data_IF_602034173310
#
_entry.id   IF_602034173310
#
_cell.length_a   1.000
_cell.length_b   1.000
_cell.length_c   1.000
_cell.angle_alpha   90.00
_cell.angle_beta   90.00
_cell.angle_gamma   90.00
#
_symmetry.space_group_name_H-M   'P 1'
#
loop_
_entity.id
_entity.type
_entity.pdbx_description
1 polymer ?
#
# COMPACT_ATOMS: atom_id res chain seq x y z
N UNK A 1 2.34 7.34 4.64
CA UNK A 1 3.72 7.41 4.53
C UNK A 1 4.72 6.69 5.53
N UNK A 2 4.13 7.01 6.93
CA UNK A 2 4.58 6.27 7.93
C UNK A 2 5.37 5.13 8.05
N UNK A 3 3.71 4.45 7.86
CA UNK A 3 3.43 2.94 8.06
C UNK A 3 4.10 2.41 6.78
N UNK A 4 4.60 2.87 5.30
CA UNK A 4 5.57 2.49 4.30
C UNK A 4 7.36 2.17 4.91
N UNK A 5 7.34 3.60 5.50
CA UNK A 5 9.08 3.81 6.01
C UNK A 5 9.21 2.55 7.08
N UNK A 6 7.92 2.73 8.31
CA UNK A 6 8.21 1.59 9.28
C UNK A 6 8.55 0.08 8.86
N UNK A 7 7.75 -0.22 7.96
CA UNK A 7 7.74 -1.48 7.26
C UNK A 7 8.88 -2.09 6.69
N UNK A 8 8.84 -0.79 5.80
CA UNK A 8 10.52 -0.80 5.22
C UNK A 8 11.79 -0.93 6.25
N UNK A 9 11.83 -0.82 7.02
CA UNK A 9 12.73 -0.68 8.31
C UNK A 9 12.77 -2.04 8.69
N UNK A 10 11.40 -2.26 8.88
CA UNK A 10 11.54 -3.94 9.69
C UNK A 10 11.72 -4.94 8.80
N UNK A 11 11.09 -4.41 7.26
CA UNK A 11 11.88 -5.82 6.13
C UNK A 11 13.54 -6.05 6.18
N UNK A 12 13.88 -4.31 6.45
CA UNK A 12 15.77 -4.20 5.75
C UNK A 12 16.27 -5.00 7.05
N UNK A 13 15.48 -4.80 8.41
CA UNK A 13 16.00 -5.55 9.48
C UNK A 13 16.17 -6.94 9.65
N UNK A 14 15.03 -7.50 9.36
CA UNK A 14 14.21 -9.08 9.20
C UNK A 14 15.59 -9.62 7.79
N UNK A 15 15.85 -9.08 6.86
CA UNK A 15 16.75 -9.57 6.18
C UNK A 15 18.18 -9.27 6.52
N UNK A 16 18.45 -9.06 6.95
CA UNK A 16 20.03 -8.71 7.93
C UNK A 16 20.20 -9.47 8.78
N UNK A 17 19.44 -10.15 9.95
CA UNK A 17 19.50 -10.50 11.36
C UNK A 17 19.13 -12.03 10.82
N UNK A 18 17.92 -12.11 9.20
CA UNK A 18 18.00 -13.78 9.07
C UNK A 18 17.83 -13.72 7.59
N UNK A 19 19.08 -14.22 6.94
CA UNK A 19 19.40 -14.52 5.93
C UNK A 19 18.27 -15.20 5.42
N UNK A 20 18.11 -15.12 4.53
CA UNK A 20 16.67 -16.57 4.32
C UNK A 20 15.72 -15.88 4.09
N UNK A 21 14.87 -15.15 4.62
CA UNK A 21 14.08 -14.66 5.31
C UNK A 21 13.34 -14.23 4.45
N UNK A 22 14.00 -13.74 2.90
CA UNK A 22 12.93 -13.19 2.16
C UNK A 22 13.84 -13.78 0.41
N UNK A 23 13.14 -13.96 -0.44
CA UNK A 23 13.89 -14.46 -1.70
C UNK A 23 13.95 -12.85 -3.12
N UNK A 24 14.71 -13.03 -3.79
CA UNK A 24 14.71 -12.23 -4.79
C UNK A 24 15.78 -10.92 -4.41
N UNK A 25 15.90 -10.92 -3.74
CA UNK A 25 16.77 -9.87 -2.85
C UNK A 25 18.47 -9.58 -3.53
N UNK A 26 18.45 -8.86 -4.05
CA UNK A 26 19.68 -8.60 -4.30
C UNK A 26 20.99 -8.17 -3.17
N UNK A 27 21.97 -8.86 -3.64
CA UNK A 27 22.82 -8.61 -2.55
C UNK A 27 22.92 -7.73 -2.07
N UNK A 28 23.01 -6.59 -3.20
CA UNK A 28 23.25 -5.04 -2.38
C UNK A 28 21.58 -4.39 -2.39
N UNK A 29 20.94 -4.97 -2.43
CA UNK A 29 19.31 -4.10 -2.02
C UNK A 29 19.42 -3.09 -0.85
N UNK A 30 19.68 -1.55 -1.70
CA UNK A 30 19.35 -0.78 -0.54
C UNK A 30 17.88 -0.34 -0.28
N UNK A 31 17.87 0.32 0.60
CA UNK A 31 16.97 1.26 1.29
C UNK A 31 15.49 1.01 0.56
N UNK A 32 15.67 1.88 -0.50
CA UNK A 32 14.52 2.21 -1.74
C UNK A 32 14.06 1.02 -2.14
N UNK A 33 14.80 -0.35 -2.10
CA UNK A 33 14.09 -1.40 -2.70
C UNK A 33 13.06 -2.11 -1.64
N UNK A 34 13.57 -2.14 -0.46
CA UNK A 34 12.67 -1.94 0.90
C UNK A 34 11.30 -1.26 1.27
N UNK A 35 11.33 0.28 0.99
CA UNK A 35 10.55 1.21 0.61
C UNK A 35 9.43 0.46 -1.04
N UNK A 36 9.97 0.29 -1.79
CA UNK A 36 9.07 0.13 -3.19
C UNK A 36 8.59 -1.36 -2.88
N UNK A 37 9.04 -2.29 -2.06
CA UNK A 37 8.29 -3.46 -1.67
C UNK A 37 7.50 -3.17 -0.62
N UNK A 38 7.38 -2.36 0.66
CA UNK A 38 6.49 -1.64 1.73
C UNK A 38 5.28 -1.09 0.51
N UNK A 39 5.40 -0.27 -0.46
CA UNK A 39 4.40 0.42 -0.89
C UNK A 39 4.04 -0.66 -1.62
N UNK A 40 4.12 -1.56 -2.87
CA UNK A 40 3.60 -2.34 -3.52
C UNK A 40 2.62 -3.12 -2.60
N UNK A 41 3.09 -3.72 -1.53
CA UNK A 41 2.85 -4.51 -0.46
C UNK A 41 1.60 -4.01 0.08
N UNK A 42 1.26 -2.74 0.46
CA UNK A 42 0.49 -1.73 1.21
C UNK A 42 -0.80 -1.35 0.30
N UNK A 43 -0.80 -1.49 -1.20
CA UNK A 43 -1.70 -1.51 -1.86
C UNK A 43 -2.49 -2.51 -2.50
N UNK A 44 -1.51 -3.75 -1.71
CA UNK A 44 -1.84 -5.19 -2.45
C UNK A 44 -2.00 -5.63 -3.95
N UNK A 45 -0.78 -5.23 -4.53
CA UNK A 45 -0.04 -5.74 -5.31
C UNK A 45 1.20 -6.55 -5.01
N UNK A 46 1.27 -7.59 -5.77
CA UNK A 46 2.46 -8.33 -5.85
C UNK A 46 3.59 -7.42 -6.47
N UNK A 47 4.67 -7.39 -4.64
CA UNK A 47 6.26 -7.12 -5.52
C UNK A 47 6.87 -7.98 -6.43
N UNK A 48 6.98 -8.79 -7.45
CA UNK A 48 8.07 -9.92 -8.91
C UNK A 48 9.02 -10.04 -7.88
N UNK A 49 10.03 -8.75 -7.13
CA UNK A 49 11.37 -8.91 -7.37
C UNK A 49 11.62 -9.20 -5.72
N UNK A 50 10.32 -9.48 -4.56
CA UNK A 50 11.01 -9.25 -3.42
C UNK A 50 9.97 -10.19 -2.16
N UNK A 51 9.90 -11.60 -2.20
CA UNK A 51 9.37 -12.73 -1.82
C UNK A 51 9.04 -13.24 -0.25
N UNK A 52 8.39 -12.92 0.65
CA UNK A 52 8.25 -13.40 1.93
C UNK A 52 8.56 -14.66 1.96
N UNK A 53 9.51 -15.88 2.40
CA UNK A 53 9.32 -17.14 2.48
C UNK A 53 9.66 -17.53 3.60
N UNK A 54 9.93 -16.99 5.13
CA UNK A 54 9.98 -17.40 5.92
C UNK A 54 9.30 -17.26 7.27
N UNK A 55 8.44 -17.88 7.98
CA UNK A 55 7.68 -17.59 8.90
C UNK A 55 7.72 -16.96 9.93
N UNK A 56 8.86 -15.89 9.64
CA UNK A 56 9.04 -14.82 10.37
C UNK A 56 8.33 -13.70 9.08
N UNK A 57 8.29 -13.54 8.26
CA UNK A 57 8.41 -12.43 7.39
C UNK A 57 7.25 -12.68 6.24
N UNK A 58 6.15 -13.52 6.32
CA UNK A 58 5.01 -13.98 6.23
C UNK A 58 3.61 -12.86 7.06
N UNK A 59 4.11 -13.11 8.45
CA UNK A 59 3.11 -12.66 9.31
C UNK A 59 3.51 -10.63 9.33
N UNK A 60 4.92 -11.14 9.73
CA UNK A 60 5.03 -8.99 9.20
C UNK A 60 4.07 -8.79 7.68
N UNK A 61 4.41 -9.35 6.29
CA UNK A 61 3.86 -8.89 5.41
C UNK A 61 2.32 -8.73 5.87
N UNK A 62 1.64 -9.98 6.76
CA UNK A 62 0.13 -9.59 6.68
C UNK A 62 0.21 -8.24 7.92
N UNK A 63 0.69 -8.49 8.96
CA UNK A 63 0.58 -7.58 9.57
C UNK A 63 1.02 -5.92 9.20
N UNK A 64 1.43 -5.75 8.30
CA UNK A 64 0.93 -4.60 7.22
C UNK A 64 -0.23 -4.31 6.63
N UNK A 65 -0.83 -5.27 5.90
CA UNK A 65 -2.16 -5.11 5.42
C UNK A 65 -3.11 -4.93 6.06
N UNK A 66 -3.46 -4.99 7.26
CA UNK A 66 -3.98 -4.33 8.45
C UNK A 66 -4.36 -2.77 8.31
N UNK A 67 -2.90 -2.25 9.12
CA UNK A 67 -3.33 -0.33 8.61
C UNK A 67 -2.95 -0.16 7.31
N UNK A 68 -2.54 -1.11 6.46
CA UNK A 68 -2.40 0.13 5.08
C UNK A 68 -4.09 -0.47 4.25
N UNK A 69 -5.44 -1.39 4.65
CA UNK A 69 -6.89 -1.48 4.33
C UNK A 69 -7.04 -0.16 5.50
N UNK A 70 -7.25 0.04 6.34
CA UNK A 70 -7.48 1.11 7.13
C UNK A 70 -7.18 2.52 6.33
N UNK A 71 -5.94 2.60 6.21
CA UNK A 71 -6.04 4.25 5.44
C UNK A 71 -6.23 3.69 3.90
N UNK A 72 -6.79 2.79 3.17
CA UNK A 72 -7.01 2.84 1.89
C UNK A 72 -8.83 3.07 2.39
N UNK A 73 -9.87 2.73 2.93
CA UNK A 73 -10.93 3.67 3.71
C UNK A 73 -10.98 4.57 4.21
N UNK A 74 -10.02 5.14 4.48
CA UNK A 74 -9.45 6.84 4.73
C UNK A 74 -9.72 7.50 3.49
N UNK A 75 -8.43 6.90 2.98
CA UNK A 75 -8.50 7.72 1.94
C UNK A 75 -9.61 7.95 0.80
N UNK A 76 -10.33 6.18 0.42
CA UNK A 76 -11.69 6.56 0.05
C UNK A 76 -12.62 7.31 0.12
N UNK A 77 -12.75 7.16 1.44
CA UNK A 77 -14.16 8.25 2.14
C UNK A 77 -13.59 9.47 2.32
N UNK A 78 -12.40 10.27 2.28
CA UNK A 78 -11.89 11.75 1.86
C UNK A 78 -12.01 12.22 0.28
N UNK A 79 -11.79 10.56 -0.51
CA UNK A 79 -11.86 11.19 -2.13
C UNK A 79 -13.69 11.33 -2.41
N UNK A 80 -14.53 10.31 -1.76
CA UNK A 80 -15.83 10.54 -2.23
C UNK A 80 -16.47 11.47 -1.23
N UNK A 81 -16.02 12.24 -0.68
CA UNK A 81 -16.64 12.99 0.47
C UNK A 81 -16.17 14.41 -0.72
N UNK A 82 -15.02 14.28 -1.12
CA UNK A 82 -14.38 15.69 -1.98
C UNK A 82 -15.32 15.27 -3.47
N UNK A 83 -14.95 14.22 -4.61
CA UNK A 83 -15.96 13.90 -5.25
C UNK A 83 -17.20 14.27 -5.40
N UNK A 84 -18.04 13.40 -4.47
CA UNK A 84 -19.73 13.55 -3.98
C UNK A 84 -20.26 15.20 -4.89
N UNK A 85 -20.09 16.12 -3.96
CA UNK A 85 -20.61 17.19 -4.63
C UNK A 85 -20.27 17.56 -5.52
N UNK A 86 -19.16 17.66 -6.80
CA UNK A 86 -18.86 17.53 -7.96
C UNK A 86 -20.26 16.92 -8.66
N UNK A 87 -19.85 15.53 -8.55
CA UNK A 87 -20.93 14.72 -9.29
C UNK A 87 -22.35 15.42 -9.09
N UNK A 88 -22.71 15.25 -7.82
CA UNK A 88 -24.22 15.70 -7.66
C UNK A 88 -24.63 17.24 -8.07
N UNK A 89 -23.57 18.30 -8.50
CA UNK A 89 -23.74 19.79 -9.48
C UNK A 89 -23.35 19.15 -10.56
N UNK A 90 -23.46 17.57 -11.43
CA UNK A 90 -23.08 17.20 -12.54
C UNK A 90 -24.68 17.03 -13.15
N UNK A 91 -24.86 16.04 -12.05
CA UNK A 91 -25.93 15.01 -12.10
C UNK A 91 -27.39 16.57 -12.38
N UNK A 92 -27.50 17.40 -11.92
CA UNK A 92 -28.30 18.43 -11.18
C UNK A 92 -28.31 19.58 -12.84
N UNK A 93 -27.42 19.57 -13.01
CA UNK A 93 -27.11 20.53 -14.66
C UNK A 93 -27.56 19.71 -15.86
N UNK A 94 -27.45 18.33 -15.98
CA UNK A 94 -28.28 17.18 -16.63
C UNK A 94 -29.72 17.29 -16.60
N UNK A 95 -30.05 17.43 -15.45
CA UNK A 95 -31.31 17.04 -15.10
C UNK A 95 -32.32 18.56 -15.47
N UNK A 96 -31.47 19.82 -15.78
CA UNK A 96 -31.96 21.48 -15.80
C UNK A 96 -31.79 21.66 -17.30
N UNK A 97 -31.04 20.64 -18.17
CA UNK A 97 -31.07 20.80 -19.41
C UNK A 97 -32.17 19.39 -19.88
N UNK A 98 -32.49 18.56 -19.54
CA UNK A 98 -33.33 17.39 -20.56
C UNK A 98 -35.04 17.72 -19.61
N UNK A 99 -35.00 19.22 -18.94
CA UNK A 99 -36.31 19.73 -18.91
C UNK A 99 -36.41 20.82 -19.47
N UNK A 100 -36.03 21.34 -20.37
CA UNK A 100 -35.89 22.39 -21.40
C UNK A 100 -36.59 21.84 -23.19
#
# INVERSE_FOLDING_TARGET
MAIIVLFAGFYGMLAHFSPGAFTGVAEDAGIMAWVSFAFFTGVGRDFTSIVPVSAGARPLVGAQLIPSIGWALVVFAAVMAHIQPQLERIARRDAERDGE
#
